data_IF_101832653972
#
_entry.id   IF_101832653972
#
_cell.length_a   1.000
_cell.length_b   1.000
_cell.length_c   1.000
_cell.angle_alpha   90.00
_cell.angle_beta   90.00
_cell.angle_gamma   90.00
#
_symmetry.space_group_name_H-M   'P 1'
#
loop_
_entity.id
_entity.type
_entity.pdbx_description
1 polymer ?
#
# COMPACT_ATOMS: atom_id res chain seq x y z
N UNK A 1 32.02 23.89 2.32
CA UNK A 1 30.50 24.02 2.70
C UNK A 1 29.47 24.38 1.46
N UNK A 2 29.17 23.86 0.64
CA UNK A 2 27.79 24.47 -0.27
C UNK A 2 27.08 23.72 0.19
N UNK A 3 25.66 23.55 0.55
CA UNK A 3 23.84 22.69 0.42
C UNK A 3 23.86 23.21 -1.21
N UNK A 4 23.74 21.41 -1.22
CA UNK A 4 22.88 21.67 -2.59
C UNK A 4 21.40 21.09 -2.62
N UNK A 5 20.45 22.63 -2.23
CA UNK A 5 19.24 21.82 -2.62
C UNK A 5 19.11 21.28 -4.10
N UNK A 6 18.08 20.05 -3.02
CA UNK A 6 17.42 19.17 -4.38
C UNK A 6 16.52 19.78 -4.27
N UNK A 7 15.93 20.28 -5.87
CA UNK A 7 14.95 21.20 -6.57
C UNK A 7 13.83 19.75 -6.83
N UNK A 8 13.02 19.62 -6.37
CA UNK A 8 12.02 18.53 -6.23
C UNK A 8 11.01 19.27 -7.96
N UNK A 9 10.88 18.52 -8.65
CA UNK A 9 10.15 19.02 -9.56
C UNK A 9 9.14 18.55 -9.96
N UNK A 10 7.96 19.10 -9.48
CA UNK A 10 6.09 19.12 -9.65
C UNK A 10 5.97 20.24 -10.82
N UNK A 11 6.00 19.97 -12.42
CA UNK A 11 5.61 20.30 -13.01
C UNK A 11 4.38 19.84 -13.37
N UNK A 12 2.95 19.84 -13.44
CA UNK A 12 2.03 19.75 -13.58
C UNK A 12 1.65 20.48 -15.20
N UNK A 13 1.02 19.73 -15.73
CA UNK A 13 0.48 20.49 -17.55
C UNK A 13 -1.17 20.44 -17.26
N UNK A 14 -1.16 21.62 -17.53
CA UNK A 14 -3.12 21.95 -17.70
C UNK A 14 -3.43 21.21 -19.14
N UNK A 15 -4.49 20.24 -18.88
CA UNK A 15 -5.37 20.29 -19.88
C UNK A 15 -6.81 20.63 -19.89
N UNK A 16 -7.71 20.83 -21.14
CA UNK A 16 -9.00 21.33 -21.60
C UNK A 16 -9.99 20.76 -21.37
N UNK A 17 -11.04 21.14 -20.46
CA UNK A 17 -12.27 20.06 -20.31
C UNK A 17 -13.18 20.07 -21.83
N UNK A 18 -13.38 18.76 -21.77
CA UNK A 18 -14.34 18.55 -23.23
C UNK A 18 -15.61 18.02 -22.17
N UNK A 19 -16.71 17.93 -23.21
CA UNK A 19 -18.04 17.35 -22.39
C UNK A 19 -18.69 16.00 -22.39
N UNK A 20 -19.50 15.94 -21.38
CA UNK A 20 -19.94 14.60 -20.93
C UNK A 20 -21.46 14.59 -22.69
N UNK A 21 -21.55 13.22 -22.76
CA UNK A 21 -22.88 12.85 -22.98
C UNK A 21 -23.48 11.67 -22.42
N UNK A 22 -24.68 11.58 -21.96
CA UNK A 22 -25.23 11.12 -21.58
C UNK A 22 -26.64 10.11 -22.20
N UNK A 23 -26.45 8.81 -22.53
CA UNK A 23 -27.82 8.51 -23.53
C UNK A 23 -28.48 7.44 -22.15
N UNK A 24 -29.33 7.41 -21.76
CA UNK A 24 -30.75 6.66 -21.25
C UNK A 24 -30.55 5.84 -22.28
N UNK A 25 -31.59 4.87 -22.20
CA UNK A 25 -32.06 3.76 -23.38
C UNK A 25 -33.73 3.03 -22.08
N UNK A 26 -34.58 2.94 -23.13
CA UNK A 26 -36.13 3.11 -23.01
C UNK A 26 -36.21 1.91 -22.08
N UNK A 27 -37.27 1.87 -21.40
CA UNK A 27 -38.39 0.75 -21.06
C UNK A 27 -39.10 0.35 -22.18
N UNK A 28 -39.26 -0.95 -21.91
CA UNK A 28 -40.02 -1.82 -22.81
C UNK A 28 -41.04 -2.62 -21.72
N UNK A 29 -42.32 -2.20 -22.18
CA UNK A 29 -43.45 -3.10 -21.33
C UNK A 29 -43.59 -4.59 -22.57
N UNK A 30 -44.62 -5.09 -21.75
CA UNK A 30 -45.20 -6.19 -22.20
C UNK A 30 -46.13 -6.95 -21.41
N UNK A 31 -47.51 -6.54 -21.44
CA UNK A 31 -48.65 -7.18 -20.56
C UNK A 31 -48.16 -8.35 -21.11
N UNK A 32 -49.15 -9.33 -20.10
CA UNK A 32 -49.46 -10.78 -20.37
C UNK A 32 -50.69 -11.12 -19.12
N UNK A 33 -51.35 -11.93 -19.50
CA UNK A 33 -52.49 -11.83 -18.98
C UNK A 33 -52.98 -12.88 -18.14
N UNK A 34 -54.10 -12.69 -17.41
CA UNK A 34 -54.73 -13.12 -16.22
C UNK A 34 -54.84 -14.89 -16.32
N UNK A 35 -54.01 -15.56 -15.27
CA UNK A 35 -54.88 -16.90 -14.93
C UNK A 35 -55.19 -17.03 -13.45
N UNK A 36 -56.62 -17.01 -12.83
CA UNK A 36 -56.58 -16.75 -11.41
C UNK A 36 -56.33 -18.53 -10.97
N UNK A 37 -56.01 -18.93 -9.96
CA UNK A 37 -55.82 -20.12 -9.26
C UNK A 37 -56.14 -19.68 -7.80
N UNK A 38 -57.01 -19.78 -6.94
CA UNK A 38 -56.66 -20.33 -5.40
C UNK A 38 -56.52 -20.87 -4.79
N UNK A 39 -55.02 -20.33 -4.17
CA UNK A 39 -54.41 -21.16 -2.90
C UNK A 39 -54.95 -20.47 -1.65
N UNK A 40 -55.12 -21.72 -0.84
CA UNK A 40 -55.47 -21.42 0.44
C UNK A 40 -54.48 -20.80 1.08
N UNK A 41 -55.07 -19.55 1.63
CA UNK A 41 -53.97 -18.78 2.42
C UNK A 41 -54.33 -19.36 3.96
N UNK A 42 -53.04 -20.27 4.69
CA UNK A 42 -52.89 -20.64 5.96
C UNK A 42 -51.87 -19.54 6.72
N UNK A 43 -52.37 -18.62 7.61
CA UNK A 43 -52.03 -17.73 8.48
C UNK A 43 -50.68 -18.23 9.32
N UNK A 44 -49.58 -17.90 8.30
CA UNK A 44 -48.10 -18.70 9.10
C UNK A 44 -47.71 -17.34 10.50
N UNK A 45 -47.60 -18.53 11.40
CA UNK A 45 -47.22 -16.70 12.44
C UNK A 45 -46.23 -16.21 12.44
N UNK A 46 -46.70 -14.82 11.95
CA UNK A 46 -45.48 -13.84 11.75
C UNK A 46 -44.50 -13.67 13.32
N UNK A 47 -43.60 -14.89 13.17
CA UNK A 47 -42.21 -14.51 13.85
C UNK A 47 -41.72 -13.55 13.46
N UNK A 48 -41.82 -12.10 14.92
CA UNK A 48 -41.05 -11.03 14.80
C UNK A 48 -39.49 -11.70 14.81
N UNK A 49 -38.57 -11.89 14.06
CA UNK A 49 -37.29 -12.27 14.38
C UNK A 49 -36.82 -10.85 14.78
N UNK A 50 -36.54 -10.99 15.79
CA UNK A 50 -35.73 -9.58 16.78
C UNK A 50 -34.33 -9.82 15.77
N UNK A 51 -34.04 -9.18 15.07
CA UNK A 51 -32.84 -9.05 14.81
C UNK A 51 -32.08 -8.38 15.56
N UNK A 52 -31.18 -8.94 16.25
CA UNK A 52 -30.11 -8.80 17.45
C UNK A 52 -29.04 -7.71 16.44
N UNK A 53 -28.82 -6.69 16.72
CA UNK A 53 -28.03 -6.25 15.83
C UNK A 53 -26.40 -6.58 16.06
N UNK A 54 -26.27 -7.15 15.65
CA UNK A 54 -24.55 -7.57 16.02
C UNK A 54 -23.70 -6.92 16.06
N UNK A 55 -22.92 -7.08 17.20
CA UNK A 55 -21.78 -5.69 17.59
C UNK A 55 -21.15 -5.74 16.49
N UNK A 56 -20.92 -4.32 16.28
CA UNK A 56 -20.02 -3.68 15.53
C UNK A 56 -18.88 -4.55 15.37
N UNK A 57 -17.89 -5.11 14.50
CA UNK A 57 -16.97 -5.75 15.36
C UNK A 57 -15.94 -4.63 15.25
N UNK A 58 -15.13 -4.57 16.86
CA UNK A 58 -14.39 -4.09 17.74
C UNK A 58 -13.24 -3.84 16.86
N UNK A 59 -13.01 -2.59 16.25
CA UNK A 59 -11.88 -2.24 15.39
C UNK A 59 -10.22 -2.55 16.56
N UNK A 60 -9.55 -3.82 16.30
CA UNK A 60 -8.44 -3.58 17.06
C UNK A 60 -7.24 -2.55 16.50
N UNK A 61 -6.57 -2.01 17.98
CA UNK A 61 -6.11 -0.71 17.72
C UNK A 61 -4.60 -0.96 18.30
N UNK A 62 -4.09 -0.54 17.51
CA UNK A 62 -2.10 -0.80 17.78
C UNK A 62 -2.13 0.80 18.83
N UNK A 63 -1.80 0.30 20.66
CA UNK A 63 -1.60 1.90 20.97
C UNK A 63 -0.64 2.39 20.70
N UNK A 64 0.50 2.07 19.95
CA UNK A 64 1.82 3.14 19.82
C UNK A 64 1.35 3.68 18.44
N UNK A 65 1.22 2.99 17.82
CA UNK A 65 0.83 3.19 16.05
C UNK A 65 -1.19 3.42 16.23
N UNK A 66 -1.62 4.32 16.60
CA UNK A 66 -3.47 4.17 16.47
C UNK A 66 -3.88 3.88 14.88
N UNK A 67 -2.85 4.68 14.02
CA UNK A 67 -3.92 4.78 13.09
C UNK A 67 -3.29 3.48 12.11
N UNK A 68 -3.00 2.48 12.27
CA UNK A 68 -3.12 1.32 12.02
C UNK A 68 -4.00 0.56 11.68
N UNK A 69 -4.32 0.08 10.08
CA UNK A 69 -5.38 -0.93 9.81
C UNK A 69 -4.61 -2.34 10.37
N UNK A 70 -4.90 -2.65 11.91
CA UNK A 70 -4.37 -3.72 12.29
C UNK A 70 -4.67 -5.18 11.60
N UNK A 71 -6.43 -5.40 11.11
CA UNK A 71 -6.94 -6.39 10.45
C UNK A 71 -5.70 -6.65 8.88
N UNK A 72 -5.37 -5.50 8.48
CA UNK A 72 -5.39 -5.38 6.70
C UNK A 72 -3.34 -4.99 7.19
N UNK A 73 -2.91 -4.83 8.37
CA UNK A 73 -1.42 -5.34 8.41
C UNK A 73 -0.94 -6.33 8.36
N UNK A 74 -1.96 -7.63 9.14
CA UNK A 74 -1.48 -8.85 9.47
C UNK A 74 -2.13 -9.66 8.12
N UNK A 75 -3.30 -9.08 7.22
CA UNK A 75 -3.50 -9.64 5.51
C UNK A 75 -2.55 -9.41 4.83
N UNK A 76 -1.55 -8.74 4.90
CA UNK A 76 -0.54 -7.88 3.58
C UNK A 76 0.76 -8.52 4.56
N UNK A 77 1.17 -9.26 5.54
CA UNK A 77 1.86 -10.09 6.14
C UNK A 77 2.07 -11.17 5.56
N UNK A 78 0.82 -11.73 5.74
CA UNK A 78 0.57 -13.22 5.76
C UNK A 78 0.55 -13.39 4.06
N UNK A 79 0.04 -12.35 3.15
CA UNK A 79 0.58 -12.18 1.58
C UNK A 79 1.75 -12.21 1.47
N UNK A 80 2.77 -11.68 2.06
CA UNK A 80 4.14 -11.52 1.48
C UNK A 80 4.78 -12.92 2.01
N UNK A 81 4.26 -13.67 2.98
CA UNK A 81 4.80 -14.96 3.79
C UNK A 81 4.75 -15.74 2.57
N UNK A 82 3.14 -15.50 1.79
CA UNK A 82 2.91 -16.57 0.82
C UNK A 82 3.38 -16.40 -0.36
N UNK A 83 3.99 -15.33 -0.79
CA UNK A 83 5.33 -15.52 -1.84
C UNK A 83 6.37 -16.33 -1.78
N UNK A 84 6.40 -17.12 -3.18
CA UNK A 84 7.80 -18.05 -2.99
C UNK A 84 8.93 -16.90 -3.59
N UNK A 85 10.21 -17.63 -3.10
CA UNK A 85 10.99 -16.93 -3.93
C UNK A 85 11.37 -16.76 -4.70
N UNK A 86 10.87 -17.65 -5.73
CA UNK A 86 10.58 -18.09 -7.37
C UNK A 86 9.42 -16.84 -7.87
N UNK A 87 8.64 -16.34 -7.15
CA UNK A 87 7.17 -15.70 -7.31
C UNK A 87 8.50 -14.30 -7.13
N UNK A 88 8.91 -13.91 -6.21
CA UNK A 88 10.10 -12.59 -5.99
C UNK A 88 11.11 -12.73 -6.81
N UNK A 89 11.98 -13.65 -7.77
CA UNK A 89 12.89 -13.60 -8.83
C UNK A 89 12.67 -13.64 -9.69
N UNK A 90 11.48 -13.35 -10.34
CA UNK A 90 10.96 -12.87 -11.90
C UNK A 90 11.54 -11.51 -12.47
N UNK A 91 11.30 -11.20 -13.74
CA UNK A 91 11.21 -9.35 -13.97
C UNK A 91 10.98 -8.80 -12.76
N UNK A 92 11.60 -7.41 -12.76
CA UNK A 92 11.06 -6.95 -11.77
C UNK A 92 9.62 -6.11 -11.77
N UNK A 93 9.25 -5.91 -13.23
CA UNK A 93 7.62 -5.23 -13.48
C UNK A 93 7.16 -6.92 -12.76
N UNK A 94 7.25 -7.99 -13.22
CA UNK A 94 5.91 -8.62 -12.30
C UNK A 94 6.18 -8.83 -10.78
N UNK A 95 7.68 -8.47 -10.33
CA UNK A 95 8.10 -9.16 -8.86
C UNK A 95 7.24 -8.07 -7.90
N UNK A 96 6.99 -6.36 -8.54
CA UNK A 96 6.65 -5.31 -8.38
C UNK A 96 4.96 -5.30 -8.21
N UNK A 97 4.77 -5.75 -9.33
CA UNK A 97 3.36 -6.09 -9.13
C UNK A 97 2.75 -7.05 -8.14
N UNK A 98 3.68 -8.09 -7.68
CA UNK A 98 3.10 -9.10 -6.88
C UNK A 98 2.75 -8.45 -5.51
N UNK A 99 4.41 -7.69 -5.25
CA UNK A 99 4.37 -6.83 -3.93
C UNK A 99 3.42 -5.88 -3.76
N UNK A 100 2.86 -4.91 -4.94
CA UNK A 100 1.69 -4.31 -4.83
C UNK A 100 0.82 -4.78 -4.36
N UNK A 101 0.26 -5.69 -5.16
CA UNK A 101 -0.75 -7.12 -4.70
C UNK A 101 -0.90 -7.73 -3.66
N UNK A 102 -0.03 -7.98 -2.87
CA UNK A 102 0.30 -8.31 -1.34
C UNK A 102 0.25 -7.51 -0.47
N UNK A 103 0.34 -6.39 -1.26
CA UNK A 103 0.08 -4.96 -0.49
C UNK A 103 -0.75 -4.28 -0.07
N UNK A 104 -1.93 -5.04 -0.91
CA UNK A 104 -3.19 -4.39 -0.91
C UNK A 104 -3.16 -3.03 -2.09
N UNK A 105 -2.30 -2.88 -2.80
CA UNK A 105 -2.62 -1.69 -3.93
C UNK A 105 -2.64 -2.06 -4.86
N UNK A 106 -3.49 -1.60 -6.19
CA UNK A 106 -3.64 -1.54 -7.48
C UNK A 106 -2.23 -0.97 -8.13
N UNK A 107 -2.23 -1.78 -9.32
CA UNK A 107 -1.18 -1.30 -10.07
C UNK A 107 -1.48 -0.04 -11.13
N UNK A 108 -1.46 1.10 -11.04
CA UNK A 108 -1.80 1.82 -11.89
C UNK A 108 -0.35 3.09 -11.86
N UNK A 109 -0.04 2.44 -13.12
CA UNK A 109 1.55 3.11 -13.26
C UNK A 109 1.57 4.33 -14.15
N UNK A 110 0.51 4.38 -14.81
CA UNK A 110 0.23 5.80 -15.97
C UNK A 110 -0.77 6.65 -15.44
N UNK A 111 -1.17 6.53 -13.81
CA UNK A 111 -2.59 7.29 -13.38
C UNK A 111 -1.15 8.70 -13.03
N UNK A 112 -2.45 9.81 -12.60
CA UNK A 112 -1.82 11.02 -12.82
C UNK A 112 -1.19 11.16 -10.83
N UNK A 113 0.24 11.51 -10.66
CA UNK A 113 0.12 12.20 -9.03
C UNK A 113 -1.24 12.86 -8.53
N UNK A 114 -1.26 12.19 -7.17
CA UNK A 114 -2.60 12.59 -6.51
C UNK A 114 -3.96 11.61 -6.87
N UNK A 115 -3.67 10.96 -8.07
CA UNK A 115 -4.71 9.68 -8.57
C UNK A 115 -4.62 8.70 -8.31
N UNK A 116 -4.03 8.62 -7.29
CA UNK A 116 -3.44 6.78 -7.01
C UNK A 116 -2.51 6.18 -7.97
N UNK A 117 -1.20 6.92 -8.54
CA UNK A 117 -0.04 6.51 -8.89
C UNK A 117 0.82 5.58 -8.19
N UNK A 118 0.75 4.53 -8.45
CA UNK A 118 1.78 3.75 -8.05
C UNK A 118 2.57 3.07 -8.49
N UNK A 119 2.89 3.69 -10.12
CA UNK A 119 4.40 3.58 -11.15
C UNK A 119 5.46 3.47 -10.12
N UNK A 120 5.59 4.75 -9.19
CA UNK A 120 7.36 4.82 -8.27
C UNK A 120 7.39 3.75 -7.24
N UNK A 121 6.05 3.42 -6.41
CA UNK A 121 6.60 2.57 -5.09
C UNK A 121 7.57 1.79 -5.61
N UNK A 122 8.29 1.20 -4.64
CA UNK A 122 9.12 0.63 -5.12
C UNK A 122 10.44 0.49 -6.37
N UNK A 123 10.10 1.60 -7.15
CA UNK A 123 11.02 1.83 -8.20
C UNK A 123 12.20 2.94 -7.88
N UNK A 124 11.84 3.76 -6.82
CA UNK A 124 12.87 4.44 -6.25
C UNK A 124 13.63 4.49 -4.98
N UNK A 125 14.24 5.00 -4.60
CA UNK A 125 15.32 4.98 -3.23
C UNK A 125 14.24 4.83 -2.41
N UNK A 126 13.30 5.77 -2.16
CA UNK A 126 12.47 5.92 -0.72
C UNK A 126 11.12 5.69 -0.13
N UNK A 127 10.38 5.51 -1.51
CA UNK A 127 8.90 5.00 -1.41
C UNK A 127 9.07 3.58 -1.37
N UNK A 128 9.13 2.90 -0.40
CA UNK A 128 9.69 1.56 -0.09
C UNK A 128 9.07 0.78 1.07
N UNK A 129 8.61 1.69 2.22
CA UNK A 129 7.63 1.18 2.87
C UNK A 129 5.84 1.04 2.37
N UNK A 130 5.53 -0.41 2.48
CA UNK A 130 4.11 -0.30 2.87
C UNK A 130 3.28 -0.32 3.78
N UNK A 131 2.76 0.72 3.95
CA UNK A 131 1.85 0.79 4.89
C UNK A 131 0.51 1.01 5.19
N UNK A 132 -0.17 0.37 5.74
CA UNK A 132 -2.07 0.17 5.96
C UNK A 132 -2.23 0.85 7.01
N UNK A 133 -3.48 2.05 6.86
CA UNK A 133 -3.84 3.10 7.52
C UNK A 133 -5.30 2.60 7.72
N UNK A 134 -5.63 3.51 8.43
CA UNK A 134 -6.90 3.67 9.01
C UNK A 134 -7.82 4.25 7.89
N UNK A 135 -9.15 4.45 7.48
CA UNK A 135 -9.64 4.92 6.41
C UNK A 135 -9.64 6.94 7.01
N UNK A 136 -9.84 7.05 8.34
CA UNK A 136 -9.69 8.22 9.03
C UNK A 136 -8.39 9.11 8.97
N UNK A 137 -7.19 8.35 8.88
CA UNK A 137 -5.86 9.03 8.80
C UNK A 137 -5.36 8.95 7.72
N UNK A 138 -6.00 8.13 6.63
CA UNK A 138 -5.42 8.26 5.08
C UNK A 138 -5.45 9.92 4.63
N UNK A 139 -6.34 10.64 5.15
CA UNK A 139 -6.38 11.93 4.80
C UNK A 139 -5.43 13.03 5.78
N UNK A 140 -4.77 12.43 6.67
CA UNK A 140 -3.90 13.75 7.40
C UNK A 140 -3.35 13.97 6.70
N UNK A 141 -2.84 15.44 6.38
CA UNK A 141 -2.02 16.48 5.81
C UNK A 141 -0.34 16.44 6.42
N UNK A 142 0.65 16.36 5.89
CA UNK A 142 1.81 16.65 6.38
C UNK A 142 2.03 17.86 6.57
N UNK A 143 2.51 18.48 8.15
CA UNK A 143 2.77 19.97 8.41
C UNK A 143 4.04 20.10 8.46
N UNK A 144 4.99 19.46 8.17
CA UNK A 144 6.38 20.23 7.70
C UNK A 144 7.84 19.39 8.83
N UNK A 145 6.85 18.33 9.39
CA UNK A 145 7.80 17.69 10.20
C UNK A 145 8.41 16.35 9.71
N UNK A 146 8.97 16.36 8.26
CA UNK A 146 9.20 15.29 7.67
C UNK A 146 9.90 16.22 6.67
N UNK A 147 11.53 15.87 6.60
CA UNK A 147 11.85 16.49 5.59
C UNK A 147 12.23 15.84 4.45
N UNK A 148 11.89 16.86 3.00
CA UNK A 148 11.54 16.26 1.87
C UNK A 148 10.19 15.75 1.08
N UNK A 149 9.10 15.98 2.01
CA UNK A 149 7.83 15.86 1.73
C UNK A 149 7.21 17.38 1.49
N UNK A 150 6.30 17.25 0.80
CA UNK A 150 5.55 18.44 0.24
C UNK A 150 4.24 18.99 1.72
N UNK A 151 4.87 19.64 2.02
CA UNK A 151 3.53 20.20 3.12
C UNK A 151 2.48 20.41 2.66
N UNK A 152 1.15 19.67 3.53
CA UNK A 152 0.16 19.48 2.96
C UNK A 152 -0.44 18.56 1.82
N UNK A 153 0.00 17.26 1.44
CA UNK A 153 -0.12 16.22 0.71
C UNK A 153 -1.21 15.90 0.43
N UNK A 154 -2.07 15.96 -0.18
CA UNK A 154 -3.36 15.48 -0.12
C UNK A 154 -3.17 13.45 -0.26
N UNK A 155 -2.81 13.02 0.42
CA UNK A 155 -2.43 11.31 -0.28
C UNK A 155 -3.72 10.81 -0.36
N UNK A 156 -4.97 11.23 0.80
CA UNK A 156 -6.02 10.17 1.19
C UNK A 156 -6.70 9.72 -0.50
N UNK A 157 -7.35 10.56 -1.30
CA UNK A 157 -7.96 10.16 -2.51
C UNK A 157 -6.94 9.22 -3.46
N UNK A 158 -5.62 9.64 -3.49
CA UNK A 158 -5.01 8.52 -3.57
C UNK A 158 -4.81 6.94 -3.27
N UNK A 159 -4.98 7.03 -2.00
CA UNK A 159 -5.19 6.01 -0.75
C UNK A 159 -6.51 5.33 -1.61
N UNK A 160 -7.25 6.16 -1.37
CA UNK A 160 -8.37 5.32 -1.65
C UNK A 160 -8.52 4.65 -3.04
N UNK A 161 -8.06 5.70 -3.97
CA UNK A 161 -8.46 4.54 -5.56
C UNK A 161 -7.09 3.74 -5.71
N UNK A 162 -6.04 3.61 -5.30
CA UNK A 162 -5.21 2.57 -5.49
C UNK A 162 -5.57 1.45 -4.33
N UNK A 163 -6.22 1.42 -3.30
CA UNK A 163 -6.43 0.10 -2.50
C UNK A 163 -7.36 -0.64 -2.64
N UNK A 164 -6.94 -2.11 -2.32
CA UNK A 164 -7.89 -3.07 -2.69
C UNK A 164 -8.37 -3.55 -1.50
N UNK A 165 -9.78 -3.73 -1.62
CA UNK A 165 -11.07 -3.50 -0.66
C UNK A 165 -10.43 -5.15 0.11
N UNK A 166 -9.92 -6.17 -0.39
CA UNK A 166 -10.09 -7.32 0.18
C UNK A 166 -9.13 -7.81 1.13
N UNK A 167 -8.12 -6.82 1.77
CA UNK A 167 -7.42 -7.09 2.75
C UNK A 167 -8.06 -6.41 3.60
N UNK A 168 -9.31 -5.75 4.28
CA UNK A 168 -9.84 -5.52 5.19
C UNK A 168 -9.89 -3.78 5.48
N UNK A 169 -10.31 -3.18 6.64
CA UNK A 169 -10.70 -1.58 6.28
C UNK A 169 -9.35 -0.65 6.33
N UNK A 170 -9.89 0.33 5.77
CA UNK A 170 -8.85 1.23 5.48
C UNK A 170 -8.33 1.25 4.37
N UNK A 171 -7.08 1.98 3.90
CA UNK A 171 -5.97 2.19 3.43
C UNK A 171 -4.49 1.34 3.12
N UNK A 172 -3.98 0.99 1.53
CA UNK A 172 -2.35 0.88 1.84
C UNK A 172 -2.18 2.19 1.17
N UNK A 173 -0.32 2.26 0.93
CA UNK A 173 0.16 3.03 0.15
C UNK A 173 1.74 2.92 0.46
N UNK A 174 2.58 3.12 -0.72
CA UNK A 174 4.09 3.12 -0.26
C UNK A 174 4.98 4.74 -0.45
N UNK A 175 4.65 4.66 1.18
CA UNK A 175 5.09 5.88 2.09
C UNK A 175 6.90 6.12 1.80
N UNK A 176 6.99 7.29 2.51
CA UNK A 176 8.40 7.42 2.43
C UNK A 176 9.44 6.94 3.51
N UNK A 177 10.39 6.21 3.06
CA UNK A 177 11.63 6.14 4.21
C UNK A 177 12.45 6.52 4.99
N UNK A 178 12.27 7.77 4.30
CA UNK A 178 13.40 8.97 4.87
C UNK A 178 13.26 9.09 6.55
N UNK A 179 14.33 9.33 7.08
CA UNK A 179 14.22 9.48 8.74
C UNK A 179 13.94 7.57 9.34
N UNK A 180 13.72 7.38 8.81
CA UNK A 180 13.66 5.71 9.60
C UNK A 180 15.02 5.16 9.97
N UNK A 181 15.92 5.48 9.88
CA UNK A 181 16.98 5.10 11.17
C UNK A 181 17.31 5.90 12.52
N UNK A 182 16.45 6.64 12.28
CA UNK A 182 16.02 7.28 13.64
C UNK A 182 15.39 6.21 14.51
N UNK A 183 15.63 6.93 15.72
CA UNK A 183 14.87 6.04 16.97
C UNK A 183 14.34 7.13 17.75
N UNK A 184 13.11 7.22 17.83
CA UNK A 184 11.81 6.51 17.13
C UNK A 184 11.72 6.85 15.61
N UNK A 185 11.54 6.01 14.88
CA UNK A 185 11.24 5.81 12.98
C UNK A 185 10.47 7.48 13.06
N UNK A 186 11.39 8.20 12.04
CA UNK A 186 10.87 9.55 11.29
C UNK A 186 10.34 9.61 10.74
N UNK A 187 10.10 8.52 9.91
CA UNK A 187 9.34 7.90 8.65
C UNK A 187 7.68 8.86 8.18
N UNK A 188 7.60 8.75 6.93
CA UNK A 188 6.20 9.04 6.64
C UNK A 188 4.95 8.67 7.66
N UNK A 189 5.20 6.66 7.13
CA UNK A 189 4.32 5.68 8.11
C UNK A 189 3.83 6.05 9.84
N UNK A 190 5.37 6.52 10.60
CA UNK A 190 5.23 6.21 11.50
C UNK A 190 4.70 7.86 12.20
N UNK A 191 5.01 9.19 11.46
CA UNK A 191 4.65 10.26 11.76
C UNK A 191 3.46 10.83 11.55
N UNK A 192 3.01 10.76 10.26
CA UNK A 192 2.05 11.57 9.46
C UNK A 192 0.47 10.89 9.43
N UNK A 193 1.44 9.27 9.36
CA UNK A 193 -0.12 8.07 9.72
C UNK A 193 -0.20 7.71 10.84
N UNK A 194 0.28 8.02 12.03
CA UNK A 194 1.18 6.93 13.54
C UNK A 194 1.10 5.66 12.76
N UNK A 195 0.97 5.04 11.89
CA UNK A 195 0.84 3.57 11.43
C UNK A 195 2.07 2.83 11.16
N UNK A 196 2.03 1.40 11.75
CA UNK A 196 2.90 0.34 11.71
C UNK A 196 3.21 0.27 9.98
N UNK A 197 4.45 -0.11 9.60
CA UNK A 197 4.87 -0.52 8.08
C UNK A 197 4.54 -2.03 8.18
N UNK A 198 3.87 -2.43 7.29
CA UNK A 198 3.47 -4.19 6.55
C UNK A 198 4.45 -4.40 6.44
N UNK A 199 5.22 -3.82 5.46
CA UNK A 199 6.97 -4.58 5.12
C UNK A 199 7.56 -3.19 4.37
N UNK A 200 8.69 -3.68 4.87
CA UNK A 200 9.58 -2.13 3.86
C UNK A 200 10.60 -3.20 3.09
N UNK A 201 10.55 -3.21 1.66
CA UNK A 201 11.60 -3.68 0.59
C UNK A 201 13.11 -3.00 1.00
N UNK A 202 14.34 -3.32 1.15
CA UNK A 202 15.32 -3.14 1.28
C UNK A 202 16.59 -4.10 -0.04
N UNK A 203 17.45 -3.06 -0.64
CA UNK A 203 17.91 -3.96 -1.20
C UNK A 203 19.21 -4.01 -0.66
N UNK A 204 19.58 -5.41 -1.10
CA UNK A 204 21.18 -5.63 -0.33
C UNK A 204 22.33 -5.68 -0.69
N UNK A 205 23.13 -4.94 -0.12
CA UNK A 205 24.27 -4.71 -0.56
C UNK A 205 25.52 -5.91 -0.85
N UNK A 206 26.57 -5.64 -1.51
CA UNK A 206 27.13 -5.21 -2.08
C UNK A 206 26.75 -4.59 -3.36
N UNK A 207 26.18 -5.44 -4.43
CA UNK A 207 25.68 -5.75 -5.64
C UNK A 207 24.44 -5.07 -5.65
N UNK A 208 23.35 -4.94 -4.62
CA UNK A 208 21.92 -4.52 -5.03
C UNK A 208 21.00 -5.42 -5.80
N UNK A 209 21.54 -6.59 -6.19
CA UNK A 209 20.97 -7.65 -7.26
C UNK A 209 19.82 -8.58 -6.23
N UNK A 210 19.58 -8.84 -5.05
CA UNK A 210 18.58 -9.00 -4.37
C UNK A 210 18.04 -7.79 -3.69
N UNK A 211 17.00 -8.14 -2.79
CA UNK A 211 16.24 -7.66 -1.81
C UNK A 211 15.85 -8.26 -0.75
N UNK A 212 15.20 -7.80 0.38
CA UNK A 212 14.33 -8.49 1.28
C UNK A 212 13.21 -7.65 1.93
N UNK A 213 11.99 -8.78 2.15
CA UNK A 213 10.76 -7.47 2.78
C UNK A 213 11.28 -7.72 4.37
N UNK A 214 10.87 -6.74 4.60
CA UNK A 214 11.04 -6.92 6.54
C UNK A 214 9.82 -6.09 7.10
N UNK A 215 9.16 -6.66 7.98
CA UNK A 215 8.30 -6.13 9.06
C UNK A 215 8.85 -4.83 9.74
N UNK A 216 7.82 -4.37 10.23
CA UNK A 216 8.15 -2.70 11.08
C UNK A 216 9.08 -2.67 12.29
N UNK A 217 9.19 -3.92 12.82
CA UNK A 217 10.11 -4.12 13.35
C UNK A 217 11.85 -4.91 13.06
N UNK A 218 11.88 -5.00 12.11
CA UNK A 218 12.45 -5.30 10.64
C UNK A 218 13.16 -6.99 11.08
N UNK A 219 12.04 -7.44 11.46
CA UNK A 219 12.00 -9.05 10.79
C UNK A 219 11.83 -9.49 9.95
N UNK A 220 12.48 -10.37 9.48
CA UNK A 220 12.59 -11.10 8.18
C UNK A 220 11.32 -11.76 7.42
N UNK A 221 10.49 -11.22 6.67
CA UNK A 221 9.13 -11.87 5.79
C UNK A 221 9.19 -12.70 4.43
N UNK A 222 10.25 -12.06 3.68
CA UNK A 222 10.70 -12.37 2.32
C UNK A 222 11.65 -11.90 1.33
N UNK A 223 12.52 -12.38 0.71
CA UNK A 223 13.51 -12.17 -0.46
C UNK A 223 13.30 -12.82 -1.49
N UNK A 224 14.01 -11.70 -2.79
CA UNK A 224 14.20 -12.43 -4.35
C UNK A 224 15.12 -11.97 -4.70
N UNK A 225 15.72 -12.30 -6.00
CA UNK A 225 16.83 -12.68 -6.61
C UNK A 225 16.26 -11.72 -8.27
N UNK A 226 15.52 -10.48 -8.02
CA UNK A 226 14.84 -9.88 -9.27
C UNK A 226 15.79 -9.80 -10.22
N UNK A 227 15.01 -9.76 -11.82
CA UNK A 227 15.98 -9.45 -13.42
C UNK A 227 15.52 -8.72 -14.14
N UNK A 228 15.46 -8.27 -15.33
CA UNK A 228 15.37 -7.76 -16.14
C UNK A 228 15.52 -5.90 -15.65
N UNK A 229 14.50 -5.29 -15.88
CA UNK A 229 14.57 -3.83 -15.66
C UNK A 229 14.34 -3.16 -14.54
N UNK A 230 15.57 -3.79 -13.87
CA UNK A 230 15.74 -3.35 -11.75
C UNK A 230 15.40 -1.65 -12.03
N UNK A 231 15.60 -1.19 -10.79
CA UNK A 231 15.21 0.18 -10.57
C UNK A 231 17.21 0.15 -10.47
N UNK A 232 17.43 1.99 -10.98
CA UNK A 232 18.97 2.07 -11.15
C UNK A 232 19.82 1.93 -10.00
N UNK A 233 20.92 1.38 -10.41
CA UNK A 233 21.71 1.01 -9.06
C UNK A 233 21.73 1.94 -8.49
N UNK A 234 21.61 3.56 -8.10
CA UNK A 234 21.82 4.35 -7.32
C UNK A 234 21.05 4.09 -6.37
N UNK A 235 19.92 4.48 -6.99
CA UNK A 235 18.68 4.09 -6.30
C UNK A 235 18.38 3.39 -5.19
N UNK A 236 18.69 2.19 -5.94
CA UNK A 236 19.01 0.71 -4.94
C UNK A 236 20.02 0.43 -4.17
N UNK A 237 21.24 1.00 -4.26
CA UNK A 237 22.09 2.05 -2.85
C UNK A 237 21.60 2.95 -1.91
N UNK A 238 20.82 4.20 -2.62
CA UNK A 238 20.09 4.33 -1.78
C UNK A 238 19.10 4.42 -0.65
N UNK A 239 18.56 3.58 -1.53
CA UNK A 239 17.67 2.65 -0.38
C UNK A 239 17.92 1.98 0.87
N UNK A 240 19.55 1.60 0.62
CA UNK A 240 19.92 0.53 1.67
C UNK A 240 20.88 1.96 2.39
N UNK A 241 20.79 2.45 1.89
CA UNK A 241 21.78 3.97 3.19
C UNK A 241 20.98 4.65 3.58
N UNK A 242 20.13 4.74 3.13
CA UNK A 242 18.77 5.33 4.27
C UNK A 242 18.46 4.49 5.32
N UNK A 243 18.34 2.86 5.41
CA UNK A 243 18.25 2.19 6.56
C UNK A 243 19.23 1.37 7.01
N UNK A 244 20.89 2.12 6.57
CA UNK A 244 21.93 1.35 7.47
C UNK A 244 22.05 1.50 8.56
N UNK A 245 22.64 0.88 9.00
CA UNK A 245 22.88 0.79 10.48
C UNK A 245 21.37 1.04 11.66
N UNK A 246 20.06 0.69 10.52
CA UNK A 246 19.13 0.67 11.92
C UNK A 246 18.66 -0.98 11.56
N UNK A 247 17.03 -0.88 12.43
CA UNK A 247 16.62 -2.26 12.75
C UNK A 247 16.45 -2.68 11.01
N UNK A 248 16.28 -2.09 10.00
CA UNK A 248 15.69 -2.66 8.98
C UNK A 248 16.59 -3.46 7.87
N UNK A 249 17.93 -3.10 8.14
CA UNK A 249 19.34 -3.25 7.65
C UNK A 249 19.60 -4.67 7.70
N UNK A 250 19.32 -4.80 8.83
CA UNK A 250 19.94 -6.53 9.52
C UNK A 250 19.41 -7.85 8.88
N UNK A 251 18.22 -7.95 7.94
CA UNK A 251 18.18 -8.91 7.46
C UNK A 251 18.67 -8.65 5.84
N UNK A 252 19.05 -7.54 4.94
CA UNK A 252 19.71 -7.20 4.13
C UNK A 252 21.26 -7.79 4.30
N UNK A 253 21.81 -7.25 5.10
CA UNK A 253 23.18 -7.78 5.35
C UNK A 253 23.47 -9.43 5.84
N UNK A 254 22.26 -10.16 6.40
CA UNK A 254 22.04 -11.28 6.67
C UNK A 254 22.41 -12.06 5.45
N UNK A 255 21.53 -11.71 4.38
CA UNK A 255 20.88 -12.16 2.82
C UNK A 255 22.75 -11.83 2.63
N UNK A 256 23.31 -10.68 2.19
CA UNK A 256 24.96 -10.07 1.85
C UNK A 256 25.53 -11.18 2.28
N UNK A 257 25.81 -11.61 3.45
CA UNK A 257 26.87 -12.46 3.95
C UNK A 257 26.61 -13.90 3.39
N UNK A 258 25.38 -14.52 3.60
CA UNK A 258 25.40 -15.92 2.80
C UNK A 258 25.48 -15.74 1.87
N UNK A 259 25.22 -14.95 0.43
CA UNK A 259 25.37 -15.06 -0.81
C UNK A 259 26.86 -14.56 -1.21
N UNK A 260 27.55 -14.42 -0.03
CA UNK A 260 29.30 -14.10 -0.26
C UNK A 260 30.06 -15.43 -0.30
N UNK A 261 29.14 -16.36 0.81
CA UNK A 261 29.85 -17.64 1.39
C UNK A 261 29.59 -18.63 0.09
N UNK A 262 28.67 -18.30 -0.89
CA UNK A 262 28.42 -19.35 -1.87
C UNK A 262 29.47 -19.41 -3.01
#
# INVERSE_FOLDING_TARGET
MLARTLRCCSAVPKVPRGMMEVRARRAFAVASTVLAGALLVFPTPTAVAKTFAQPSPVMEVDPEYPGTAVERLRNIQARVKSLTPEDLSKDWEEVRRKILWAGGLKDLPRSVPGQGYTGHSFNDDNHCDLTPMLGEVAHNLHGGEIRGIAMGNRLGPGIEIASLPELGPGGSWSTCTNGCHVEPPQDVAHVQFRARIAFKLVWTPPHFSSFVLVDDSGAYLNHGFPTGALPDLRSRASNYNLVKGSKYAREAEALAERSAGA
#
